data_IF_621646663484
#
_entry.id   IF_621646663484
#
_cell.length_a   1.000
_cell.length_b   1.000
_cell.length_c   1.000
_cell.angle_alpha   90.00
_cell.angle_beta   90.00
_cell.angle_gamma   90.00
#
_symmetry.space_group_name_H-M   'P 1'
#
loop_
_entity.id
_entity.type
_entity.pdbx_description
1 polymer ?
#
# COMPACT_ATOMS: atom_id res chain seq x y z
N UNK A 1 -18.33 30.09 12.82
CA UNK A 1 -18.21 29.21 11.71
C UNK A 1 -17.41 28.25 12.82
N UNK A 2 -17.55 27.07 12.26
CA UNK A 2 -17.04 25.34 12.85
C UNK A 2 -16.68 24.58 11.77
N UNK A 3 -15.69 24.20 11.95
CA UNK A 3 -15.63 22.82 11.02
C UNK A 3 -14.32 22.63 10.46
N UNK A 4 -12.96 23.07 10.70
CA UNK A 4 -12.00 22.25 10.47
C UNK A 4 -11.80 20.78 11.02
N UNK A 5 -12.46 19.92 10.23
CA UNK A 5 -11.98 18.71 11.06
C UNK A 5 -10.95 18.11 9.86
N UNK A 6 -9.58 18.95 10.58
CA UNK A 6 -8.48 17.89 10.02
C UNK A 6 -8.39 17.18 11.23
N UNK A 7 -8.69 15.48 11.20
CA UNK A 7 -8.02 14.94 12.23
C UNK A 7 -6.41 15.29 12.30
N UNK A 8 -5.57 15.65 14.03
CA UNK A 8 -4.72 15.07 14.00
C UNK A 8 -4.45 13.99 14.41
N UNK A 9 -4.06 13.07 13.01
CA UNK A 9 -3.52 11.82 13.09
C UNK A 9 -2.12 12.08 13.36
N UNK A 10 -1.61 11.61 15.08
CA UNK A 10 -0.75 11.56 15.81
C UNK A 10 0.27 10.29 15.28
N UNK A 11 1.17 10.86 14.15
CA UNK A 11 1.83 9.74 13.56
C UNK A 11 2.63 9.09 14.40
N UNK A 12 2.95 10.10 15.58
CA UNK A 12 4.09 9.36 16.68
C UNK A 12 3.07 8.14 17.56
N UNK A 13 1.96 8.05 17.10
CA UNK A 13 1.17 7.39 18.37
C UNK A 13 0.68 5.68 17.27
N UNK A 14 0.31 6.02 15.94
CA UNK A 14 0.48 4.94 15.31
C UNK A 14 1.25 4.04 15.68
N UNK A 15 2.88 4.55 15.09
CA UNK A 15 4.07 4.02 15.04
C UNK A 15 4.31 2.46 16.76
N UNK A 16 3.74 3.17 17.49
CA UNK A 16 3.69 2.29 19.21
C UNK A 16 2.84 0.76 18.69
N UNK A 17 1.67 1.33 17.96
CA UNK A 17 1.13 -0.15 17.70
C UNK A 17 1.56 -1.44 16.83
N UNK A 18 1.54 -2.74 17.27
CA UNK A 18 1.93 -3.37 16.37
C UNK A 18 1.46 -3.80 14.66
N UNK A 19 0.02 -3.03 14.68
CA UNK A 19 -1.00 -3.30 13.81
C UNK A 19 -0.62 -2.01 12.50
N UNK A 20 -0.46 -2.96 11.19
CA UNK A 20 -0.10 -2.00 10.09
C UNK A 20 -0.96 -0.50 9.70
N UNK A 21 -0.13 0.52 10.10
CA UNK A 21 -0.81 1.56 9.58
C UNK A 21 -1.93 1.53 7.94
N UNK A 22 -2.60 0.50 7.85
CA UNK A 22 -4.03 0.42 6.47
C UNK A 22 -5.02 1.37 6.76
N UNK A 23 -5.48 1.93 5.02
CA UNK A 23 -6.33 2.71 5.25
C UNK A 23 -7.79 2.41 5.75
N UNK A 24 -8.43 2.59 6.50
CA UNK A 24 -9.49 2.41 7.40
C UNK A 24 -10.69 3.30 6.92
N UNK A 25 -12.05 3.16 6.14
CA UNK A 25 -12.58 1.97 5.29
C UNK A 25 -11.54 1.59 4.46
N UNK A 26 -11.42 0.53 4.01
CA UNK A 26 -10.55 0.18 2.44
C UNK A 26 -10.89 1.19 1.26
N UNK A 27 -9.81 1.18 0.75
CA UNK A 27 -10.28 2.20 -0.10
C UNK A 27 -10.69 1.43 -1.58
N UNK A 28 -11.52 1.92 -2.76
CA UNK A 28 -11.86 1.23 -3.91
C UNK A 28 -10.08 1.55 -4.93
N UNK A 29 -10.09 0.93 -4.87
CA UNK A 29 -8.70 -0.01 -5.90
C UNK A 29 -8.89 0.30 -7.74
N UNK A 30 -8.03 1.24 -8.27
CA UNK A 30 -7.93 1.13 -9.55
C UNK A 30 -6.72 0.98 -9.95
N UNK A 31 -7.15 0.04 -10.96
CA UNK A 31 -5.60 -0.12 -11.50
C UNK A 31 -5.19 0.70 -12.87
N UNK A 32 -5.51 1.02 -13.16
CA UNK A 32 -5.51 1.87 -14.86
C UNK A 32 -5.07 3.28 -14.48
N UNK A 33 -3.95 3.73 -14.88
CA UNK A 33 -3.70 5.09 -14.84
C UNK A 33 -2.93 5.38 -13.31
N UNK A 34 -2.55 3.93 -12.28
CA UNK A 34 -2.28 4.22 -11.46
C UNK A 34 -1.41 3.93 -10.96
N UNK A 35 -0.44 4.36 -10.17
CA UNK A 35 0.90 3.91 -10.06
C UNK A 35 1.07 3.12 -8.35
N UNK A 36 1.49 1.88 -8.10
CA UNK A 36 1.58 0.67 -7.19
C UNK A 36 2.99 0.84 -6.77
N UNK A 37 2.89 0.85 -5.44
CA UNK A 37 4.47 0.48 -4.87
C UNK A 37 4.10 -0.78 -3.90
N UNK A 38 5.30 -1.52 -4.23
CA UNK A 38 4.76 -2.88 -3.32
C UNK A 38 6.23 -2.86 -2.30
N UNK A 39 5.93 -3.02 -0.56
CA UNK A 39 6.71 -3.25 0.21
C UNK A 39 6.40 -4.25 0.83
N UNK A 40 7.26 -5.17 1.56
CA UNK A 40 7.38 -6.40 2.45
C UNK A 40 7.85 -7.42 1.74
N UNK A 41 7.31 -8.76 2.23
CA UNK A 41 7.18 -9.85 1.23
C UNK A 41 5.67 -10.46 1.31
N UNK A 42 5.72 -10.50 0.08
CA UNK A 42 4.02 -11.20 -0.42
C UNK A 42 4.10 -12.58 -0.30
N UNK A 43 3.10 -13.08 0.00
CA UNK A 43 2.63 -14.09 0.08
C UNK A 43 1.84 -14.97 -1.46
N UNK A 44 1.56 -14.36 -1.85
CA UNK A 44 0.87 -14.11 -3.31
C UNK A 44 1.57 -14.35 -4.35
N UNK A 45 2.70 -14.15 -4.31
CA UNK A 45 3.85 -14.22 -5.52
C UNK A 45 5.14 -13.81 -5.07
N UNK A 46 6.02 -13.88 -6.14
CA UNK A 46 7.28 -12.40 -6.43
C UNK A 46 6.59 -11.88 -6.62
N UNK A 47 7.67 -10.01 -6.31
CA UNK A 47 6.96 -8.89 -6.82
C UNK A 47 7.12 -8.86 -7.97
N UNK A 48 7.64 -9.24 -9.08
CA UNK A 48 7.75 -9.16 -10.46
C UNK A 48 6.28 -9.91 -10.74
N UNK A 49 5.92 -10.86 -10.03
CA UNK A 49 4.37 -11.11 -10.46
C UNK A 49 3.45 -10.00 -10.58
N UNK A 50 3.45 -9.54 -8.59
CA UNK A 50 2.32 -8.16 -8.88
C UNK A 50 2.66 -7.46 -9.47
N UNK A 51 3.75 -6.83 -10.22
CA UNK A 51 4.03 -5.98 -10.76
C UNK A 51 3.40 -5.85 -12.24
N UNK A 52 3.66 -7.34 -12.50
CA UNK A 52 3.04 -7.48 -13.71
C UNK A 52 1.28 -7.18 -14.02
N UNK A 53 1.37 -7.93 -13.00
CA UNK A 53 -0.40 -8.34 -12.29
C UNK A 53 -1.11 -6.56 -12.85
N UNK A 54 -0.57 -5.74 -11.82
CA UNK A 54 -0.57 -4.61 -11.97
C UNK A 54 -0.64 -3.44 -13.76
N UNK A 55 0.57 -4.07 -14.19
CA UNK A 55 1.40 -3.42 -15.71
C UNK A 55 -0.15 -3.83 -16.93
N UNK A 56 -0.76 -5.52 -16.60
CA UNK A 56 -1.60 -5.81 -17.13
C UNK A 56 -3.12 -5.19 -17.20
N UNK A 57 -3.43 -4.76 -16.26
CA UNK A 57 -4.68 -3.61 -15.95
C UNK A 57 -4.60 -2.53 -16.14
N UNK A 58 -3.14 -2.30 -16.85
CA UNK A 58 -3.08 -0.85 -17.15
C UNK A 58 -2.32 0.50 -16.17
N UNK A 59 -1.93 -0.17 -15.00
CA UNK A 59 -1.28 0.36 -13.88
C UNK A 59 0.06 0.69 -14.20
N UNK A 60 1.08 1.61 -13.79
CA UNK A 60 2.04 1.26 -12.93
C UNK A 60 2.76 0.89 -12.23
N UNK A 61 4.15 0.21 -12.05
CA UNK A 61 4.92 0.22 -10.58
C UNK A 61 5.84 0.51 -10.79
N UNK A 62 6.27 0.65 -9.20
CA UNK A 62 7.71 1.10 -8.53
C UNK A 62 8.25 1.40 -7.62
N UNK A 63 9.33 2.07 -7.19
CA UNK A 63 9.71 2.97 -5.84
C UNK A 63 8.42 3.52 -5.35
N UNK A 64 8.73 4.21 -4.32
CA UNK A 64 7.74 4.86 -3.77
C UNK A 64 8.38 6.36 -4.05
N UNK A 65 7.24 7.13 -4.74
CA UNK A 65 7.62 8.32 -5.09
C UNK A 65 6.46 9.59 -4.94
N UNK A 66 6.24 10.58 -5.42
CA UNK A 66 4.93 11.42 -4.85
C UNK A 66 4.16 11.28 -5.57
N UNK A 67 4.28 10.51 -6.95
CA UNK A 67 3.13 9.81 -7.82
C UNK A 67 2.67 8.41 -7.68
N UNK A 68 3.08 8.25 -5.97
CA UNK A 68 2.25 7.08 -5.96
C UNK A 68 1.25 7.21 -5.18
N UNK A 69 0.47 6.73 -6.03
CA UNK A 69 -1.55 5.85 -5.41
C UNK A 69 -1.69 5.32 -4.23
N UNK A 70 -0.65 4.01 -4.60
CA UNK A 70 -1.00 2.94 -3.57
C UNK A 70 -0.06 2.77 -2.88
N UNK A 71 0.14 2.33 -1.63
CA UNK A 71 1.56 1.43 -1.28
C UNK A 71 0.55 0.15 -0.67
N UNK A 72 1.39 -0.98 -1.60
CA UNK A 72 0.68 -2.12 -1.42
C UNK A 72 1.95 -2.94 -0.15
N UNK A 73 1.01 -3.16 1.76
CA UNK A 73 1.80 -3.86 2.26
C UNK A 73 1.98 -4.83 2.23
N UNK A 74 2.69 -6.11 2.41
CA UNK A 74 2.84 -7.91 2.00
C UNK A 74 2.22 -8.09 3.08
N UNK A 75 2.02 -9.66 3.28
CA UNK A 75 1.70 -9.96 4.62
C UNK A 75 2.61 -10.51 5.75
N UNK A 76 3.32 -10.49 5.27
CA UNK A 76 4.58 -10.42 6.15
C UNK A 76 5.48 -9.43 6.76
N UNK A 77 5.04 -8.37 6.58
CA UNK A 77 5.50 -7.59 7.77
C UNK A 77 5.38 -7.66 8.88
N UNK A 78 6.20 -8.33 9.69
CA UNK A 78 6.28 -8.97 11.00
C UNK A 78 5.90 -7.23 12.11
N UNK A 79 5.52 -7.62 13.33
CA UNK A 79 5.09 -6.71 14.28
C UNK A 79 6.73 -5.95 14.70
N UNK A 80 7.24 -6.33 13.99
CA UNK A 80 8.84 -5.95 13.90
C UNK A 80 9.00 -4.20 12.93
N UNK A 81 7.81 -4.00 11.91
CA UNK A 81 7.98 -3.75 10.91
C UNK A 81 8.85 -1.68 10.81
N UNK A 82 9.02 -1.41 11.96
CA UNK A 82 9.42 -0.04 12.32
C UNK A 82 10.79 -0.23 12.52
N UNK A 83 11.30 -1.13 12.42
CA UNK A 83 13.04 -1.37 12.64
C UNK A 83 13.86 -2.02 11.50
N UNK A 84 12.68 -2.20 9.91
CA UNK A 84 13.12 -2.49 9.19
C UNK A 84 12.97 -1.92 7.50
N UNK A 85 13.97 -2.27 6.66
CA UNK A 85 13.94 -1.09 5.35
C UNK A 85 12.30 -1.13 4.61
N UNK A 86 11.47 -1.80 5.23
CA UNK A 86 9.95 -1.73 5.02
C UNK A 86 9.41 -0.34 5.34
N UNK A 87 9.99 -0.60 7.03
CA UNK A 87 8.86 0.20 7.91
C UNK A 87 9.75 1.69 7.61
N UNK A 88 10.68 2.36 6.81
CA UNK A 88 10.55 3.12 6.22
C UNK A 88 9.79 3.52 5.07
N UNK A 89 9.74 2.88 4.31
CA UNK A 89 8.26 2.76 3.11
C UNK A 89 7.41 2.89 3.74
N UNK A 90 6.85 2.83 4.94
CA UNK A 90 5.44 3.13 5.63
C UNK A 90 5.50 4.34 6.19
N UNK A 91 6.35 4.62 7.04
CA UNK A 91 6.92 5.97 7.26
C UNK A 91 6.88 7.03 6.06
N UNK A 92 7.53 6.59 5.43
CA UNK A 92 7.48 7.83 4.25
C UNK A 92 6.42 7.98 3.60
N UNK A 93 5.64 6.74 3.13
CA UNK A 93 4.10 7.11 2.87
C UNK A 93 3.13 7.63 3.89
N UNK A 94 3.35 7.45 5.14
CA UNK A 94 2.42 8.51 6.18
C UNK A 94 2.86 10.19 6.11
N UNK A 95 4.04 10.01 5.73
CA UNK A 95 4.68 11.46 5.89
C UNK A 95 4.14 12.01 4.42
N UNK A 96 4.44 11.52 3.36
CA UNK A 96 3.72 11.94 1.90
C UNK A 96 2.00 12.21 2.40
N UNK A 97 0.73 11.89 2.91
CA UNK A 97 -0.46 11.86 3.34
C UNK A 97 -0.16 13.09 4.12
N UNK A 98 0.83 13.38 5.01
CA UNK A 98 0.30 14.46 5.89
C UNK A 98 0.75 15.71 4.78
N UNK A 99 1.50 15.50 3.68
CA UNK A 99 2.18 16.88 2.90
C UNK A 99 0.79 16.81 1.84
N UNK A 100 0.23 16.04 2.24
CA UNK A 100 -1.13 16.21 1.23
C UNK A 100 -1.29 15.46 -0.38
N UNK A 101 -0.21 14.46 -0.42
CA UNK A 101 -0.40 13.73 -1.06
C UNK A 101 -1.23 12.81 -1.01
N UNK A 102 -1.92 11.99 -1.99
CA UNK A 102 -3.22 11.54 -2.20
C UNK A 102 -2.80 10.01 -2.10
N UNK A 103 -1.71 9.42 -1.17
CA UNK A 103 -1.26 7.72 -1.41
C UNK A 103 -2.18 7.01 -0.34
N UNK A 104 -2.86 5.95 -1.05
CA UNK A 104 -3.47 4.70 -0.07
C UNK A 104 -2.78 3.67 0.45
N UNK A 105 -2.92 3.31 1.55
CA UNK A 105 -1.82 2.38 2.25
C UNK A 105 -2.62 1.19 2.40
N UNK A 106 -2.65 0.28 1.60
CA UNK A 106 -3.12 -0.90 1.66
C UNK A 106 -2.24 -2.57 2.04
N UNK A 107 -2.98 -3.03 2.67
CA UNK A 107 -2.72 -4.63 2.89
C UNK A 107 -2.79 -5.56 1.65
N UNK A 108 -1.79 -6.35 1.15
CA UNK A 108 -2.19 -7.47 -0.05
C UNK A 108 -3.38 -7.73 0.05
N UNK A 109 -3.86 -8.47 1.08
CA UNK A 109 -5.35 -8.97 0.98
C UNK A 109 -6.32 -8.28 -0.19
N UNK A 110 -6.29 -7.27 0.53
CA UNK A 110 -7.13 -6.01 0.08
C UNK A 110 -6.84 -5.80 -1.91
N UNK A 111 -5.44 -5.45 -2.02
CA UNK A 111 -5.12 -5.91 -3.27
C UNK A 111 -5.63 -6.79 -4.36
N UNK A 112 -5.24 -7.88 -3.57
CA UNK A 112 -5.97 -9.30 -4.52
C UNK A 112 -7.03 -9.05 -4.32
N UNK A 113 -7.86 -8.87 -3.57
CA UNK A 113 -9.62 -9.11 -3.84
C UNK A 113 -9.40 -8.03 -4.76
N UNK A 114 -9.18 -6.97 -4.49
CA UNK A 114 -9.32 -6.10 -5.72
C UNK A 114 -9.14 -6.78 -7.46
N UNK A 115 -7.78 -7.41 -7.13
CA UNK A 115 -7.75 -7.44 -8.74
C UNK A 115 -8.24 -8.89 -9.22
N UNK A 116 -8.83 -9.49 -8.08
CA UNK A 116 -9.86 -10.66 -8.64
C UNK A 116 -10.77 -9.96 -9.14
N UNK A 117 -11.77 -9.29 -8.57
CA UNK A 117 -12.72 -8.24 -9.08
C UNK A 117 -12.39 -7.57 -10.39
N UNK A 118 -10.87 -7.04 -10.82
CA UNK A 118 -10.76 -6.55 -11.86
C UNK A 118 -10.53 -7.33 -13.18
N UNK A 119 -10.70 -9.03 -12.41
CA UNK A 119 -10.32 -9.62 -13.79
C UNK A 119 -8.89 -10.10 -13.95
N UNK A 120 -7.81 -9.77 -13.01
CA UNK A 120 -6.76 -9.56 -13.14
C UNK A 120 -5.77 -11.18 -13.06
N UNK A 121 -5.41 -11.45 -13.97
CA UNK A 121 -4.60 -13.05 -13.77
C UNK A 121 -3.59 -12.57 -12.28
N UNK A 122 -4.43 -13.92 -11.27
CA UNK A 122 -3.18 -13.99 -10.81
C UNK A 122 -2.08 -14.55 -10.50
N UNK A 123 -1.29 -13.89 -9.35
CA UNK A 123 0.84 -14.49 -10.02
C UNK A 123 0.86 -15.57 -9.54
N UNK A 124 1.83 -16.07 -9.85
CA UNK A 124 2.07 -17.21 -10.21
C UNK A 124 2.67 -17.66 -8.95
N UNK A 125 2.38 -18.02 -7.94
CA UNK A 125 2.78 -18.75 -6.99
C UNK A 125 4.45 -19.13 -7.36
N UNK A 126 5.46 -18.72 -7.11
CA UNK A 126 6.69 -19.19 -6.94
C UNK A 126 6.40 -20.92 -6.17
N UNK A 127 6.84 -21.75 -7.02
CA UNK A 127 7.24 -23.22 -6.71
C UNK A 127 8.30 -23.18 -5.80
#
# INVERSE_FOLDING_TARGET
>A
MKSFSGGDFELGEILKSSTLPLDHPPPSISFKDRRFCFTGTFSTGARKDCEEAVCNLGGSTGSLTMETDYLVVGIYATDSWAHSSYGRKIEKALAMKQEGVPIAIIGEQHWRSALDKAGGKKPKKAA
#
